data_IF_440964572993
#
_entry.id   IF_440964572993
#
_cell.length_a   1.000
_cell.length_b   1.000
_cell.length_c   1.000
_cell.angle_alpha   90.00
_cell.angle_beta   90.00
_cell.angle_gamma   90.00
#
_symmetry.space_group_name_H-M   'P 1'
#
loop_
_entity.id
_entity.type
_entity.pdbx_description
1 polymer ?
#
# COMPACT_ATOMS: atom_id res chain seq x y z
N UNK A 1 4.74 -2.88 13.25
CA UNK A 1 3.95 -1.58 13.95
C UNK A 1 4.24 -0.91 14.97
N UNK A 2 5.57 -1.72 15.95
CA UNK A 2 5.84 -1.61 17.31
C UNK A 2 7.05 0.12 17.15
N UNK A 3 7.32 0.71 16.11
CA UNK A 3 8.43 2.24 15.73
C UNK A 3 7.43 2.83 15.19
N UNK A 4 6.25 3.11 15.18
CA UNK A 4 5.51 3.93 14.23
C UNK A 4 5.40 5.77 14.98
N UNK A 5 6.01 5.34 16.07
CA UNK A 5 6.23 6.96 16.97
C UNK A 5 7.60 7.54 16.16
N UNK A 6 8.48 6.70 15.90
CA UNK A 6 9.74 7.22 14.92
C UNK A 6 10.47 8.05 14.53
N UNK A 7 9.29 7.73 13.51
CA UNK A 7 8.99 9.16 12.35
C UNK A 7 7.63 9.67 12.22
N UNK A 8 7.95 11.14 11.75
CA UNK A 8 6.94 11.94 11.54
C UNK A 8 5.86 11.36 10.78
N UNK A 9 4.78 11.63 10.79
CA UNK A 9 3.91 11.08 9.38
C UNK A 9 3.99 12.27 8.69
N UNK A 10 3.90 11.72 6.77
CA UNK A 10 3.74 12.65 6.20
C UNK A 10 2.84 11.96 4.79
N UNK A 11 2.02 12.68 4.27
CA UNK A 11 1.68 12.27 3.07
C UNK A 11 1.75 11.29 1.98
N UNK A 12 3.27 10.93 2.21
CA UNK A 12 3.83 9.86 1.21
C UNK A 12 3.55 8.57 2.13
N UNK A 13 3.26 8.75 3.18
CA UNK A 13 3.57 7.47 4.21
C UNK A 13 1.80 6.52 4.41
N UNK A 14 1.05 7.17 2.83
CA UNK A 14 -0.33 7.04 2.71
C UNK A 14 -0.68 6.27 1.37
N UNK A 15 -1.20 5.79 0.88
CA UNK A 15 -1.91 5.53 -0.33
C UNK A 15 -3.02 6.30 -0.84
N UNK A 16 -2.17 7.24 -1.45
CA UNK A 16 -3.47 8.21 -1.51
C UNK A 16 -3.66 8.75 -3.15
N UNK A 17 -3.16 7.83 -3.97
CA UNK A 17 -2.92 8.21 -5.72
C UNK A 17 -4.49 8.69 -6.51
N UNK A 18 -5.20 8.15 -5.74
CA UNK A 18 -6.77 8.28 -5.96
C UNK A 18 -7.38 8.91 -5.23
N UNK A 19 -7.19 9.91 -4.32
CA UNK A 19 -7.64 10.94 -3.45
C UNK A 19 -7.72 12.21 -4.22
N UNK A 20 -9.02 13.01 -4.78
CA UNK A 20 -8.92 13.87 -5.16
C UNK A 20 -9.24 15.11 -4.32
N UNK A 21 -9.05 16.66 -4.77
CA UNK A 21 -9.21 17.74 -4.42
C UNK A 21 -10.57 18.29 -5.04
N UNK A 22 -11.96 17.62 -4.27
CA UNK A 22 -13.11 18.40 -5.21
C UNK A 22 -13.78 19.78 -4.22
N UNK A 23 -12.60 20.52 -3.91
CA UNK A 23 -13.22 21.56 -3.04
C UNK A 23 -14.30 22.50 -4.28
N UNK A 24 -13.38 22.57 -5.53
CA UNK A 24 -14.00 23.39 -6.68
C UNK A 24 -15.44 22.74 -6.77
N UNK A 25 -16.17 21.74 -6.69
CA UNK A 25 -17.87 21.27 -5.82
C UNK A 25 -18.17 21.94 -4.89
N UNK A 26 -17.98 22.60 -4.53
CA UNK A 26 -18.59 23.14 -2.91
C UNK A 26 -18.94 24.34 -4.05
N UNK A 27 -18.64 24.73 -4.75
CA UNK A 27 -19.05 26.33 -5.49
C UNK A 27 -20.43 26.02 -5.49
N UNK A 28 -20.71 24.68 -6.36
CA UNK A 28 -22.14 24.59 -6.67
C UNK A 28 -23.02 23.35 -5.33
N UNK A 29 -22.33 23.26 -4.83
CA UNK A 29 -22.87 21.97 -3.52
C UNK A 29 -22.51 22.41 -2.57
N UNK A 30 -22.27 23.42 -1.62
CA UNK A 30 -21.19 23.87 -0.27
C UNK A 30 -21.64 23.11 0.79
N UNK A 31 -22.64 22.44 1.10
CA UNK A 31 -23.23 21.57 1.69
C UNK A 31 -22.91 20.48 1.62
N UNK A 32 -22.41 19.66 0.43
CA UNK A 32 -22.05 18.34 0.14
C UNK A 32 -20.16 18.20 0.10
N UNK A 33 -20.07 19.22 -0.11
CA UNK A 33 -18.34 18.83 -0.65
C UNK A 33 -17.07 20.22 0.32
N UNK A 34 -17.75 19.78 1.56
CA UNK A 34 -17.26 21.18 2.63
C UNK A 34 -15.62 20.66 3.03
N UNK A 35 -15.13 19.23 2.54
CA UNK A 35 -13.50 18.87 2.70
C UNK A 35 -13.73 17.86 1.79
N UNK A 36 -12.82 17.75 0.81
CA UNK A 36 -12.09 17.20 -0.18
C UNK A 36 -11.87 15.49 0.94
N UNK A 37 -11.56 14.53 0.20
CA UNK A 37 -10.74 13.16 1.04
C UNK A 37 -9.11 13.21 1.15
N UNK A 38 -8.60 14.43 0.05
CA UNK A 38 -7.42 14.70 0.54
C UNK A 38 -7.05 15.47 1.72
N UNK A 39 -8.14 16.56 1.94
CA UNK A 39 -8.33 17.35 3.46
C UNK A 39 -8.23 16.92 4.48
N UNK A 40 -9.20 15.41 4.30
CA UNK A 40 -9.45 14.56 5.11
C UNK A 40 -8.16 13.94 6.09
N UNK A 41 -7.40 13.64 4.76
CA UNK A 41 -6.18 12.82 5.00
C UNK A 41 -5.26 13.57 5.83
N UNK A 42 -4.92 15.09 5.37
CA UNK A 42 -3.87 15.63 5.91
C UNK A 42 -4.12 16.14 7.15
N UNK A 43 -5.63 16.37 7.56
CA UNK A 43 -6.36 16.24 8.91
C UNK A 43 -5.97 15.16 9.89
N UNK A 44 -6.15 14.04 9.64
CA UNK A 44 -5.88 13.06 9.95
C UNK A 44 -4.17 12.69 10.72
N UNK A 45 -3.33 13.14 9.38
CA UNK A 45 -1.78 12.89 9.44
C UNK A 45 -1.42 14.39 10.82
N UNK A 46 -2.18 15.30 10.73
CA UNK A 46 -1.86 16.42 11.73
C UNK A 46 -2.39 15.98 12.81
N UNK A 47 -3.78 15.14 13.27
CA UNK A 47 -3.92 14.77 14.46
C UNK A 47 -2.66 13.57 15.14
N UNK A 48 -2.46 12.79 13.97
CA UNK A 48 -1.17 11.77 14.22
C UNK A 48 -0.08 12.06 14.66
N UNK A 49 0.02 12.96 14.33
CA UNK A 49 1.43 13.74 15.09
C UNK A 49 1.47 14.41 15.76
N UNK A 50 -0.02 14.85 16.22
CA UNK A 50 0.11 15.59 17.71
C UNK A 50 -0.19 14.96 18.45
N UNK A 51 -0.56 13.63 18.55
CA UNK A 51 -0.08 12.51 19.38
C UNK A 51 0.99 11.76 19.30
N UNK A 52 2.24 11.79 18.59
CA UNK A 52 2.89 11.59 18.89
C UNK A 52 3.66 12.27 19.30
N UNK A 53 3.66 13.45 19.29
CA UNK A 53 4.44 14.92 19.94
C UNK A 53 3.95 14.28 21.48
N UNK A 54 3.17 14.21 21.78
CA UNK A 54 2.91 14.08 23.03
C UNK A 54 3.19 12.93 24.05
N UNK A 55 3.23 11.58 22.68
CA UNK A 55 4.22 10.16 23.35
C UNK A 55 5.05 10.61 23.28
N UNK A 56 6.07 11.47 22.40
CA UNK A 56 7.50 11.00 23.04
C UNK A 56 7.77 12.64 23.83
N UNK A 57 7.37 13.35 23.85
CA UNK A 57 7.15 14.37 25.24
C UNK A 57 7.04 13.90 26.80
N UNK A 58 6.70 12.93 26.69
CA UNK A 58 5.93 11.77 28.06
C UNK A 58 7.38 11.02 28.68
N UNK A 59 7.90 11.87 29.38
CA UNK A 59 8.79 10.92 30.18
C UNK A 59 8.48 9.69 30.70
N UNK A 60 7.95 8.61 30.48
CA UNK A 60 7.60 7.65 31.15
C UNK A 60 6.30 7.50 32.18
N UNK A 61 5.82 6.01 32.27
CA UNK A 61 4.65 5.55 32.40
C UNK A 61 4.50 6.12 34.30
N UNK A 62 5.42 7.37 34.21
CA UNK A 62 5.21 7.90 35.52
C UNK A 62 3.87 9.03 36.17
N UNK A 63 4.10 9.69 34.27
CA UNK A 63 3.38 11.11 34.50
C UNK A 63 2.23 11.35 33.34
N UNK A 64 1.27 11.18 33.98
CA UNK A 64 -0.53 11.30 33.04
C UNK A 64 -0.30 12.63 32.75
N UNK A 65 -0.64 12.75 31.12
CA UNK A 65 -0.86 13.83 30.69
C UNK A 65 -2.75 13.98 30.75
N UNK A 66 -3.07 14.81 31.21
CA UNK A 66 -4.50 15.09 31.52
C UNK A 66 -5.68 13.22 31.75
N UNK A 67 -4.78 12.31 32.69
CA UNK A 67 -5.43 11.13 33.30
C UNK A 67 -4.66 10.12 32.16
N UNK A 68 -4.26 10.75 30.71
CA UNK A 68 -3.53 9.63 30.00
C UNK A 68 -2.41 9.40 30.18
N UNK A 69 -2.04 7.53 30.00
CA UNK A 69 -1.02 6.88 30.26
C UNK A 69 -0.13 7.24 28.75
N UNK A 70 1.16 7.09 29.00
CA UNK A 70 2.00 7.61 27.59
C UNK A 70 1.47 5.87 26.32
N UNK A 71 1.20 4.25 27.27
CA UNK A 71 0.32 3.57 26.50
C UNK A 71 -0.81 4.15 25.96
N UNK A 72 -1.84 5.15 26.68
CA UNK A 72 -2.95 5.15 26.02
C UNK A 72 -2.64 6.06 24.75
N UNK A 73 -1.94 6.85 24.58
CA UNK A 73 -1.29 7.71 23.43
C UNK A 73 -0.97 6.97 22.32
N UNK A 74 -0.08 5.87 22.98
CA UNK A 74 0.34 4.96 21.14
C UNK A 74 -0.97 4.35 20.70
N UNK A 75 -1.80 3.96 21.86
CA UNK A 75 -3.33 2.96 21.44
C UNK A 75 -3.64 4.20 20.84
N UNK A 76 -4.12 5.57 20.81
CA UNK A 76 -4.87 6.54 20.20
C UNK A 76 -4.30 6.08 18.50
N UNK A 77 -3.30 6.50 18.74
CA UNK A 77 -2.29 6.90 17.05
C UNK A 77 -2.71 5.28 16.28
N UNK A 78 -2.50 4.06 17.19
CA UNK A 78 -2.70 2.66 16.33
C UNK A 78 -4.07 2.45 15.74
N UNK A 79 -4.93 3.40 16.64
CA UNK A 79 -6.70 3.01 16.32
C UNK A 79 -6.78 4.04 15.19
N UNK A 80 -6.09 5.33 14.88
CA UNK A 80 -6.32 6.03 14.05
C UNK A 80 -6.13 6.09 13.15
N UNK A 81 -5.09 4.93 12.49
CA UNK A 81 -4.43 4.88 11.60
C UNK A 81 -5.03 4.65 10.36
N UNK A 82 -5.10 4.53 9.67
CA UNK A 82 -6.47 4.71 8.49
C UNK A 82 -5.08 3.50 7.58
N UNK A 83 -6.29 2.87 6.81
CA UNK A 83 -6.16 1.40 6.57
C UNK A 83 -5.09 1.47 5.08
N UNK A 84 -5.10 2.99 4.66
CA UNK A 84 -3.86 3.65 3.72
C UNK A 84 -2.71 3.59 3.96
N UNK A 85 -2.61 3.30 5.30
CA UNK A 85 -1.45 3.45 6.01
C UNK A 85 -0.45 2.79 5.37
N UNK A 86 0.82 2.95 4.68
CA UNK A 86 1.70 1.92 3.89
C UNK A 86 3.06 1.46 4.78
N UNK A 87 2.84 -0.04 5.26
CA UNK A 87 3.40 -0.90 5.86
C UNK A 87 4.88 -1.78 4.70
N UNK A 88 6.09 -0.96 5.71
CA UNK A 88 7.44 -2.01 4.92
C UNK A 88 7.35 -3.08 5.64
N UNK A 89 7.35 -4.66 5.27
CA UNK A 89 7.96 -6.12 5.33
C UNK A 89 8.77 -6.36 4.40
N UNK A 90 9.40 -7.01 4.98
CA UNK A 90 10.66 -8.19 4.37
C UNK A 90 9.63 -9.17 4.24
N UNK A 91 8.67 -9.62 2.72
CA UNK A 91 8.39 -10.61 2.96
C UNK A 91 9.44 -11.98 1.99
N UNK A 92 9.35 -13.29 2.39
CA UNK A 92 10.23 -14.04 1.61
C UNK A 92 9.11 -14.75 0.57
N UNK A 93 9.54 -14.85 -0.83
CA UNK A 93 8.25 -16.11 -1.73
C UNK A 93 9.62 -16.49 -2.59
N UNK A 94 9.08 -17.62 -2.90
CA UNK A 94 9.08 -18.76 -3.80
C UNK A 94 8.21 -17.94 -5.23
N UNK A 95 8.82 -18.81 -6.37
CA UNK A 95 8.20 -18.92 -7.75
C UNK A 95 6.53 -19.17 -7.87
N UNK A 96 6.67 -20.52 -6.84
CA UNK A 96 5.19 -20.94 -6.50
C UNK A 96 4.48 -19.76 -6.12
N UNK A 97 4.65 -19.01 -5.26
CA UNK A 97 3.91 -17.82 -4.35
C UNK A 97 3.36 -16.58 -5.23
N UNK A 98 4.46 -16.64 -6.22
CA UNK A 98 4.49 -15.33 -7.16
C UNK A 98 3.73 -15.69 -8.24
N UNK A 99 3.51 -17.08 -8.91
CA UNK A 99 2.76 -17.62 -10.05
C UNK A 99 1.35 -17.66 -9.36
N UNK A 100 1.17 -18.09 -8.25
CA UNK A 100 -0.74 -17.71 -7.53
C UNK A 100 -0.99 -16.39 -7.13
N UNK A 101 -0.11 -15.53 -7.13
CA UNK A 101 -0.43 -13.88 -6.89
C UNK A 101 -0.38 -13.39 -8.03
N UNK A 102 0.21 -13.92 -9.17
CA UNK A 102 0.50 -13.07 -10.64
C UNK A 102 -1.43 -13.54 -11.13
N UNK A 103 -1.39 -14.48 -11.19
CA UNK A 103 -2.39 -15.21 -11.80
C UNK A 103 -3.82 -14.69 -10.74
N UNK A 104 -4.28 -14.30 -10.03
CA UNK A 104 -4.81 -13.59 -9.13
C UNK A 104 -4.53 -12.53 -9.23
N UNK A 105 -3.74 -11.50 -9.10
CA UNK A 105 -3.80 -10.12 -9.00
C UNK A 105 -3.73 -9.25 -10.14
N UNK A 106 -3.26 -9.81 -11.95
CA UNK A 106 -2.25 -9.45 -12.51
C UNK A 106 -4.17 -8.42 -13.65
N UNK A 107 -4.92 -8.66 -12.93
CA UNK A 107 -6.38 -7.95 -13.10
C UNK A 107 -7.08 -7.17 -12.55
N UNK A 108 -6.40 -7.44 -10.82
CA UNK A 108 -6.59 -6.31 -9.75
C UNK A 108 -7.23 -5.03 -10.19
N UNK A 109 -8.39 -4.79 -9.46
CA UNK A 109 -8.85 -2.88 -9.30
C UNK A 109 -7.39 -2.19 -8.86
N UNK A 110 -7.07 -2.74 -7.89
CA UNK A 110 -5.96 -1.64 -7.31
C UNK A 110 -4.55 -1.51 -7.77
N UNK A 111 -4.11 -0.66 -8.48
CA UNK A 111 -2.85 -0.55 -9.27
C UNK A 111 -1.96 -1.24 -8.76
N UNK A 112 -1.58 -0.67 -7.44
CA UNK A 112 -0.23 -1.19 -6.76
C UNK A 112 -0.67 -2.74 -6.73
N UNK A 113 -1.19 -3.85 -7.00
CA UNK A 113 -1.24 -5.21 -7.32
C UNK A 113 -0.77 -5.08 -8.57
N UNK A 114 -1.40 -4.38 -9.53
CA UNK A 114 -0.84 -4.23 -11.20
C UNK A 114 0.36 -3.72 -11.68
N UNK A 115 0.74 -3.01 -10.30
CA UNK A 115 2.84 -2.88 -10.85
C UNK A 115 2.75 -4.00 -10.07
N UNK A 116 3.05 -4.69 -8.87
CA UNK A 116 3.76 -5.29 -8.45
C UNK A 116 3.82 -6.68 -9.42
N UNK A 117 2.88 -6.71 -10.13
CA UNK A 117 2.52 -8.30 -11.00
C UNK A 117 3.83 -7.56 -12.73
N UNK A 118 3.50 -6.54 -12.79
CA UNK A 118 4.33 -5.90 -13.85
C UNK A 118 6.37 -6.10 -13.06
N UNK A 119 6.18 -5.83 -11.72
CA UNK A 119 7.50 -6.09 -11.60
C UNK A 119 7.90 -7.77 -11.08
N UNK A 120 6.99 -8.50 -11.15
CA UNK A 120 7.10 -9.82 -11.17
C UNK A 120 7.70 -10.17 -12.49
N UNK A 121 7.25 -9.43 -13.67
CA UNK A 121 7.51 -9.83 -14.98
C UNK A 121 8.87 -9.43 -15.35
N UNK A 122 9.63 -8.73 -15.06
CA UNK A 122 10.88 -7.90 -14.85
C UNK A 122 11.76 -9.34 -14.14
N UNK A 123 11.53 -10.77 -13.28
CA UNK A 123 12.37 -11.03 -12.17
C UNK A 123 13.29 -12.37 -13.22
N UNK A 124 13.98 -12.92 -13.00
CA UNK A 124 15.06 -13.92 -13.71
C UNK A 124 14.26 -15.23 -13.87
N UNK A 125 14.13 -15.36 -14.95
CA UNK A 125 13.18 -16.50 -15.35
C UNK A 125 11.44 -16.34 -14.87
N UNK A 126 10.96 -15.56 -15.08
CA UNK A 126 9.78 -14.45 -15.16
C UNK A 126 8.66 -15.89 -15.49
N UNK A 127 9.20 -16.57 -17.02
CA UNK A 127 8.67 -17.14 -17.80
C UNK A 127 7.77 -18.29 -16.62
N UNK A 128 8.69 -18.50 -15.84
CA UNK A 128 7.78 -20.25 -14.98
C UNK A 128 6.97 -19.44 -14.17
N UNK A 129 6.69 -17.97 -14.10
CA UNK A 129 5.59 -17.72 -13.51
C UNK A 129 4.65 -17.33 -14.29
N UNK A 130 4.84 -16.29 -15.66
CA UNK A 130 4.17 -16.00 -16.07
C UNK A 130 3.12 -17.11 -17.02
N UNK A 131 3.83 -18.14 -17.50
CA UNK A 131 3.68 -19.10 -18.48
C UNK A 131 4.39 -18.30 -19.91
N UNK A 132 4.57 -19.27 -20.48
CA UNK A 132 5.50 -18.93 -21.80
C UNK A 132 4.51 -17.99 -22.90
N UNK A 133 5.20 -17.24 -23.14
CA UNK A 133 4.42 -15.93 -23.92
C UNK A 133 4.29 -16.84 -25.14
N UNK A 134 3.12 -16.56 -26.28
CA UNK A 134 2.46 -17.28 -27.49
C UNK A 134 3.87 -17.10 -28.01
N UNK A 135 4.44 -16.08 -27.98
CA UNK A 135 5.82 -15.97 -29.28
C UNK A 135 6.61 -16.55 -29.28
N UNK A 136 7.03 -17.17 -27.96
CA UNK A 136 7.71 -18.21 -27.38
C UNK A 136 7.74 -19.38 -27.61
N UNK A 137 6.67 -20.09 -27.54
CA UNK A 137 6.25 -21.10 -28.04
C UNK A 137 6.53 -21.33 -29.46
N UNK A 138 5.61 -20.20 -30.17
CA UNK A 138 5.84 -20.41 -31.94
C UNK A 138 7.40 -20.10 -32.26
N UNK A 139 8.08 -19.66 -31.67
CA UNK A 139 9.91 -19.24 -31.87
C UNK A 139 10.50 -20.71 -31.58
N UNK A 140 10.33 -21.50 -30.63
CA UNK A 140 10.73 -22.58 -29.95
C UNK A 140 9.79 -23.43 -31.13
N UNK A 141 8.80 -23.30 -30.95
CA UNK A 141 8.28 -24.80 -32.34
C UNK A 141 8.98 -24.74 -33.59
N UNK A 142 9.63 -23.30 -34.43
CA UNK A 142 10.43 -23.41 -35.25
C UNK A 142 11.58 -23.91 -35.02
N UNK A 143 12.03 -23.89 -34.46
CA UNK A 143 13.62 -24.37 -34.32
C UNK A 143 13.23 -25.55 -33.80
N UNK A 144 12.77 -26.08 -32.81
CA UNK A 144 12.51 -27.41 -32.10
C UNK A 144 11.13 -28.30 -32.92
N UNK A 145 10.90 -28.58 -34.24
CA UNK A 145 9.91 -29.38 -35.03
C UNK A 145 9.40 -30.67 -34.39
N UNK A 146 10.07 -30.86 -33.78
CA UNK A 146 9.82 -32.65 -32.99
C UNK A 146 9.27 -31.84 -32.06
N UNK A 147 8.82 -31.23 -30.99
CA UNK A 147 7.78 -30.84 -30.21
C UNK A 147 7.10 -30.73 -30.30
N UNK A 148 6.20 -30.15 -31.93
CA UNK A 148 5.40 -29.26 -32.18
C UNK A 148 4.15 -30.41 -32.27
N UNK A 149 3.10 -30.89 -30.84
CA UNK A 149 2.22 -31.90 -31.32
C UNK A 149 1.34 -31.71 -32.22
N UNK A 150 1.76 -33.15 -32.79
CA UNK A 150 0.69 -32.89 -34.66
C UNK A 150 -1.06 -33.39 -33.95
N UNK A 151 -1.29 -32.21 -34.08
CA UNK A 151 -3.19 -32.28 -33.84
C UNK A 151 -3.95 -32.79 -34.86
#
# INVERSE_FOLDING_TARGET
MHKIQEKEFTIEDFSCDHLTDCRWLAMFAPTEYRFSSIDLLKLEIDVLNQYRDKYIKMIDDAGSYKGMRKKDIWWQMIQLLPSSYNQTRNVMMNYEVLANIYKSRKNHKLDEWREFCKWIETLPYSELIIGFREYDTVEYGKEHPEFVEKN
#
